data_IF_585460657833
#
_entry.id   IF_585460657833
#
_cell.length_a   1.000
_cell.length_b   1.000
_cell.length_c   1.000
_cell.angle_alpha   90.00
_cell.angle_beta   90.00
_cell.angle_gamma   90.00
#
_symmetry.space_group_name_H-M   'P 1'
#
loop_
_entity.id
_entity.type
_entity.pdbx_description
1 polymer ?
#
# COMPACT_ATOMS: atom_id res chain seq x y z
N UNK A 1 -2.60 11.00 -12.48
CA UNK A 1 -1.73 9.70 -12.27
C UNK A 1 -1.25 10.16 -10.90
N UNK A 2 -1.18 9.86 -10.03
CA UNK A 2 -0.27 9.60 -8.41
C UNK A 2 0.84 8.97 -8.90
N UNK A 3 2.18 9.61 -8.24
CA UNK A 3 3.35 9.14 -8.70
C UNK A 3 3.93 7.85 -7.93
N UNK A 4 5.38 7.63 -8.56
CA UNK A 4 5.52 6.26 -7.15
C UNK A 4 6.03 7.79 -6.15
N UNK A 5 6.73 6.52 -4.92
CA UNK A 5 6.94 7.06 -3.91
C UNK A 5 8.68 7.22 -3.58
N UNK A 6 9.67 8.28 -3.53
CA UNK A 6 10.82 8.34 -3.74
C UNK A 6 11.62 8.23 -2.68
N UNK A 7 12.82 8.45 -2.19
CA UNK A 7 13.52 8.57 -1.46
C UNK A 7 13.41 10.00 -0.85
N UNK A 8 13.35 10.13 0.14
CA UNK A 8 12.86 11.75 0.99
C UNK A 8 11.37 11.99 0.81
N UNK A 9 10.73 11.19 0.16
CA UNK A 9 9.16 11.21 0.81
C UNK A 9 8.42 10.83 2.10
N UNK A 10 7.64 11.58 2.03
CA UNK A 10 7.25 11.39 4.43
C UNK A 10 6.86 9.60 3.92
N UNK A 11 6.24 9.25 3.15
CA UNK A 11 5.72 7.72 3.12
C UNK A 11 7.37 6.77 2.85
N UNK A 12 8.24 6.83 2.35
CA UNK A 12 9.58 6.68 2.29
C UNK A 12 9.75 6.20 3.57
N UNK A 13 9.88 4.75 3.65
CA UNK A 13 10.06 4.40 5.23
C UNK A 13 11.41 4.28 5.71
N UNK A 14 13.05 4.59 5.24
CA UNK A 14 14.10 4.48 4.80
C UNK A 14 14.50 5.87 5.05
N UNK A 15 15.60 6.31 5.74
CA UNK A 15 16.61 7.42 5.63
C UNK A 15 17.72 6.28 4.91
N UNK A 16 18.39 7.09 3.70
CA UNK A 16 19.43 6.86 3.18
C UNK A 16 20.67 7.68 3.33
N UNK A 17 21.57 7.40 3.57
CA UNK A 17 22.44 8.41 4.45
C UNK A 17 23.85 7.27 3.67
N UNK A 18 25.27 8.43 3.40
CA UNK A 18 26.56 8.08 2.65
C UNK A 18 27.28 8.27 4.51
N UNK A 19 27.75 6.60 4.38
CA UNK A 19 28.95 7.00 5.60
C UNK A 19 30.00 6.55 5.33
N UNK A 20 30.98 7.24 5.34
CA UNK A 20 32.26 6.20 4.63
C UNK A 20 33.11 5.88 3.36
N UNK A 21 31.50 6.71 2.34
CA UNK A 21 31.52 6.43 1.30
C UNK A 21 30.69 4.84 0.72
N UNK A 22 30.27 4.63 1.82
CA UNK A 22 29.10 3.41 1.79
C UNK A 22 27.67 3.49 1.78
N UNK A 23 26.83 3.56 0.96
CA UNK A 23 25.32 3.90 1.74
C UNK A 23 24.56 3.10 2.35
N UNK A 24 24.28 3.42 3.48
CA UNK A 24 23.32 2.95 4.82
C UNK A 24 21.79 3.38 4.22
N UNK A 25 20.84 2.00 5.12
CA UNK A 25 19.48 2.57 4.82
C UNK A 25 19.53 2.36 6.20
N UNK A 26 18.09 2.86 7.19
CA UNK A 26 17.70 2.74 8.10
C UNK A 26 16.57 3.10 7.88
N UNK A 27 15.73 2.16 8.83
CA UNK A 27 14.30 2.56 9.01
C UNK A 27 14.09 4.18 9.94
N UNK A 28 13.18 5.04 8.94
CA UNK A 28 13.18 6.52 9.88
C UNK A 28 12.76 6.14 11.44
N UNK A 29 13.03 7.20 12.06
CA UNK A 29 12.71 7.21 13.60
C UNK A 29 11.59 7.39 14.37
N UNK A 30 10.71 8.15 13.09
CA UNK A 30 8.98 8.55 13.23
C UNK A 30 8.62 7.80 12.49
N UNK A 31 8.72 6.34 12.20
CA UNK A 31 8.10 5.63 11.19
C UNK A 31 6.94 5.17 12.14
N UNK A 32 5.86 4.81 12.10
CA UNK A 32 4.57 4.44 12.63
C UNK A 32 3.68 3.55 11.68
N UNK A 33 2.76 2.45 12.67
CA UNK A 33 1.93 1.68 12.52
C UNK A 33 0.90 2.63 11.03
N UNK A 34 0.37 3.47 11.47
CA UNK A 34 -0.47 4.56 11.12
C UNK A 34 0.25 5.16 9.42
N UNK A 35 1.86 5.30 9.65
CA UNK A 35 2.37 5.50 7.96
C UNK A 35 2.55 4.51 7.26
N UNK A 36 2.53 3.48 8.05
CA UNK A 36 2.86 1.73 7.05
C UNK A 36 1.53 1.61 6.63
N UNK A 37 0.56 1.93 7.18
CA UNK A 37 -0.88 1.86 6.72
C UNK A 37 -0.92 2.69 5.50
N UNK A 38 -1.44 4.16 5.68
CA UNK A 38 -0.80 5.20 4.61
C UNK A 38 -0.10 4.94 3.34
N UNK A 39 0.99 4.12 3.63
CA UNK A 39 2.34 3.53 2.34
C UNK A 39 1.43 2.60 1.83
N UNK A 40 0.75 1.30 2.57
CA UNK A 40 0.09 0.52 1.75
C UNK A 40 -0.90 0.82 0.84
N UNK A 41 -2.35 1.78 1.77
CA UNK A 41 -3.26 2.71 0.66
C UNK A 41 -2.74 3.16 -0.55
N UNK A 42 -1.45 3.81 -0.70
CA UNK A 42 -0.84 4.72 -1.21
C UNK A 42 -0.26 4.09 -2.54
N UNK A 43 0.23 2.50 -1.98
CA UNK A 43 0.46 1.55 -2.68
C UNK A 43 -0.52 1.14 -3.94
N UNK A 44 -1.38 0.72 -3.11
CA UNK A 44 -2.55 -0.29 -4.38
C UNK A 44 -3.51 1.14 -4.83
N UNK A 45 -3.68 2.37 -4.33
CA UNK A 45 -4.00 3.67 -5.30
C UNK A 45 -3.02 3.41 -6.38
N UNK A 46 -1.66 3.45 -6.57
CA UNK A 46 -0.72 3.33 -7.21
C UNK A 46 -0.91 2.21 -8.54
N UNK A 47 -1.40 1.44 -7.81
CA UNK A 47 -1.63 0.07 -8.83
C UNK A 47 -3.01 0.01 -9.40
N UNK A 48 -3.70 0.51 -8.79
CA UNK A 48 -5.15 0.74 -9.47
C UNK A 48 -5.32 1.67 -10.80
N UNK A 49 -4.45 2.10 -10.98
CA UNK A 49 -4.14 3.76 -12.09
C UNK A 49 -3.63 2.59 -12.94
N UNK A 50 -3.39 1.59 -13.42
CA UNK A 50 -3.13 0.34 -14.69
C UNK A 50 -3.95 -0.50 -14.70
N UNK A 51 -5.47 -0.13 -15.60
CA UNK A 51 -5.96 -1.47 -16.01
C UNK A 51 -5.48 -2.97 -16.11
N UNK A 52 -4.22 -3.11 -16.56
CA UNK A 52 -4.11 -4.69 -16.59
C UNK A 52 -3.43 -4.91 -14.92
N UNK A 53 -3.55 -4.56 -14.06
CA UNK A 53 -3.41 -4.64 -12.92
C UNK A 53 -4.57 -4.59 -11.55
N UNK A 54 -5.53 -3.92 -12.16
CA UNK A 54 -7.25 -4.57 -11.64
C UNK A 54 -7.39 -5.88 -11.56
N UNK A 55 -7.01 -6.93 -12.20
CA UNK A 55 -7.20 -8.26 -12.05
C UNK A 55 -6.17 -8.71 -11.63
N UNK A 56 -5.02 -8.46 -11.64
CA UNK A 56 -3.95 -9.08 -11.19
C UNK A 56 -4.00 -9.95 -9.93
N UNK A 57 -3.54 -11.07 -9.89
CA UNK A 57 -3.37 -11.73 -8.52
C UNK A 57 -2.62 -11.17 -7.11
N UNK A 58 -1.55 -10.34 -7.79
CA UNK A 58 -0.80 -9.60 -6.86
C UNK A 58 -1.55 -8.54 -6.12
N UNK A 59 -2.64 -7.73 -7.14
CA UNK A 59 -2.64 -6.60 -6.56
C UNK A 59 -4.56 -7.22 -5.58
N UNK A 60 -4.95 -8.25 -5.94
CA UNK A 60 -5.93 -8.93 -5.38
C UNK A 60 -5.56 -9.75 -3.61
N UNK A 61 -4.11 -9.91 -3.94
CA UNK A 61 -3.51 -10.59 -2.77
C UNK A 61 -2.88 -9.30 -1.54
N UNK A 62 -2.64 -8.35 -2.40
CA UNK A 62 -2.29 -6.89 -1.10
C UNK A 62 -3.19 -6.49 -1.07
N UNK A 63 -4.49 -6.42 -1.31
CA UNK A 63 -5.56 -5.45 -0.62
C UNK A 63 -6.16 -6.80 0.82
N UNK A 64 -5.89 -8.09 0.74
CA UNK A 64 -6.41 -8.73 1.45
C UNK A 64 -5.92 -8.55 2.40
N UNK A 65 -4.35 -8.63 2.10
CA UNK A 65 -3.20 -8.88 3.56
C UNK A 65 -3.17 -7.21 4.36
N UNK A 66 -3.21 -6.64 3.54
CA UNK A 66 -2.77 -4.89 4.43
C UNK A 66 -3.98 -4.54 5.26
N UNK A 67 -5.23 -5.10 4.38
CA UNK A 67 -7.12 -5.46 4.98
C UNK A 67 -6.60 -5.44 6.81
N UNK A 68 -6.33 -6.82 6.39
CA UNK A 68 -6.35 -7.35 8.18
C UNK A 68 -5.04 -6.74 9.23
N UNK A 69 -4.25 -6.31 8.49
CA UNK A 69 -3.33 -5.28 9.26
C UNK A 69 -3.88 -3.91 9.68
N UNK A 70 -4.92 -3.26 8.38
CA UNK A 70 -5.48 -2.05 8.89
C UNK A 70 -6.83 -2.52 9.98
N UNK A 71 -7.21 -3.66 9.77
CA UNK A 71 -8.12 -3.37 10.67
C UNK A 71 -7.91 -3.61 12.29
N UNK A 72 -7.20 -3.93 12.55
CA UNK A 72 -6.43 -3.76 13.65
C UNK A 72 -5.85 -2.77 14.35
N UNK A 73 -4.96 -2.08 14.11
CA UNK A 73 -4.40 -1.06 14.46
C UNK A 73 -4.49 0.51 12.96
N UNK A 74 -5.28 -0.12 12.34
CA UNK A 74 -5.47 1.28 11.61
C UNK A 74 -6.46 2.55 12.06
N UNK A 75 -6.12 4.08 11.54
CA UNK A 75 -7.40 4.90 11.94
C UNK A 75 -8.70 4.69 11.30
N UNK A 76 -9.86 4.84 11.93
CA UNK A 76 -11.13 5.03 11.08
C UNK A 76 -11.45 4.95 9.60
N UNK A 77 -10.42 6.28 9.06
CA UNK A 77 -10.23 6.67 8.29
C UNK A 77 -9.65 5.50 7.16
N UNK A 78 -8.43 5.16 7.41
CA UNK A 78 -7.75 4.34 6.96
C UNK A 78 -8.41 3.06 6.63
N UNK A 79 -9.32 2.37 8.18
CA UNK A 79 -10.09 1.27 7.80
C UNK A 79 -11.65 1.00 6.78
N UNK A 80 -11.99 2.27 6.79
CA UNK A 80 -13.25 2.76 5.76
C UNK A 80 -12.47 2.71 4.32
N UNK A 81 -10.73 3.30 4.02
CA UNK A 81 -10.45 2.96 2.62
C UNK A 81 -10.00 1.61 2.31
N UNK A 82 -9.77 1.18 3.21
CA UNK A 82 -9.61 -0.31 3.14
C UNK A 82 -10.98 -1.35 2.61
N UNK A 83 -12.29 -1.32 3.73
CA UNK A 83 -13.50 -1.04 2.93
C UNK A 83 -14.12 -1.42 1.57
N UNK A 84 -13.39 -0.02 0.99
CA UNK A 84 -13.50 0.57 -0.65
C UNK A 84 -12.34 -0.74 -1.36
N UNK A 85 -11.82 -0.81 -0.67
CA UNK A 85 -10.52 -1.65 -1.61
C UNK A 85 -11.49 -3.00 -1.30
N UNK A 86 -11.60 -3.60 -0.52
CA UNK A 86 -12.16 -4.78 -0.18
C UNK A 86 -13.71 -4.88 -1.37
N UNK A 87 -14.25 -4.18 -1.44
CA UNK A 87 -15.58 -4.31 -2.21
C UNK A 87 -15.12 -4.07 -3.38
N UNK A 88 -13.64 -3.47 -4.17
CA UNK A 88 -13.32 -3.71 -5.43
C UNK A 88 -12.84 -4.94 -6.05
N UNK A 89 -12.30 -5.29 -4.91
CA UNK A 89 -12.22 -6.97 -4.86
C UNK A 89 -12.75 -7.98 -5.30
N UNK A 90 -13.99 -8.07 -3.95
CA UNK A 90 -14.64 -8.83 -4.47
C UNK A 90 -15.45 -8.50 -5.84
N UNK A 91 -15.92 -7.59 -6.06
CA UNK A 91 -16.67 -7.32 -7.74
C UNK A 91 -15.38 -8.19 -8.61
N UNK A 92 -13.93 -7.97 -8.75
CA UNK A 92 -13.81 -8.50 -9.69
C UNK A 92 -13.82 -10.14 -9.29
N UNK A 93 -13.95 -10.68 -7.97
CA UNK A 93 -13.50 -11.95 -8.21
C UNK A 93 -14.94 -12.64 -8.26
N UNK A 94 -15.75 -11.94 -8.22
CA UNK A 94 -17.42 -11.93 -8.87
C UNK A 94 -17.54 -12.39 -10.53
N UNK A 95 -16.03 -11.03 -11.00
CA UNK A 95 -16.94 -11.88 -12.71
C UNK A 95 -15.57 -12.46 -12.73
N UNK A 96 -14.59 -13.16 -12.40
CA UNK A 96 -13.69 -14.56 -12.63
C UNK A 96 -14.79 -15.56 -12.54
N UNK A 97 -15.85 -15.78 -11.49
CA UNK A 97 -16.55 -16.80 -11.03
C UNK A 97 -17.68 -16.95 -12.19
N UNK A 98 -18.54 -16.35 -12.90
CA UNK A 98 -19.37 -16.01 -13.92
C UNK A 98 -18.83 -16.21 -15.30
N UNK A 99 -17.41 -16.41 -15.64
CA UNK A 99 -16.87 -16.78 -16.56
C UNK A 99 -16.22 -18.39 -17.05
#
# INVERSE_FOLDING_TARGET
MIEPIKPGDDLFPFDIEIVNGQERVTLKKDWTDEKEIDLDIRTIDYWLQFDNEHRSAGLINMIASCSIRSRKVGTEKQKERFLEFLALREEWLRTRSTT
#
